data_IF_303646260079
#
_entry.id   IF_303646260079
#
_cell.length_a   1.000
_cell.length_b   1.000
_cell.length_c   1.000
_cell.angle_alpha   90.00
_cell.angle_beta   90.00
_cell.angle_gamma   90.00
#
_symmetry.space_group_name_H-M   'P 1'
#
loop_
_entity.id
_entity.type
_entity.pdbx_description
1 polymer ?
#
# COMPACT_ATOMS: atom_id res chain seq x y z
N UNK A 1 -2.78 81.59 29.79
CA UNK A 1 -3.11 80.93 28.32
C UNK A 1 -2.83 79.54 28.91
N UNK A 2 -3.60 78.71 29.47
CA UNK A 2 -3.86 77.60 29.47
C UNK A 2 -3.93 76.47 28.53
N UNK A 3 -2.88 75.50 28.43
CA UNK A 3 -3.16 74.29 27.22
C UNK A 3 -3.29 73.73 27.97
N UNK A 4 -4.61 72.72 27.73
CA UNK A 4 -4.78 71.25 28.07
C UNK A 4 -4.40 70.29 27.27
N UNK A 5 -3.76 69.17 27.85
CA UNK A 5 -3.77 68.23 26.98
C UNK A 5 -4.52 67.33 27.48
N UNK A 6 -5.52 66.50 26.00
CA UNK A 6 -5.87 65.26 26.12
C UNK A 6 -5.46 64.10 26.11
N UNK A 7 -5.41 63.73 27.08
CA UNK A 7 -5.20 61.93 26.51
C UNK A 7 -6.14 61.07 26.35
N UNK A 8 -5.57 60.66 24.70
CA UNK A 8 -6.77 59.64 24.18
C UNK A 8 -5.77 58.19 24.31
N UNK A 9 -6.60 57.47 25.23
CA UNK A 9 -6.82 56.15 25.62
C UNK A 9 -6.61 54.96 24.09
N UNK A 10 -5.53 54.75 24.34
CA UNK A 10 -5.74 53.82 22.88
C UNK A 10 -6.16 51.91 23.53
N UNK A 11 -7.59 52.08 23.40
CA UNK A 11 -8.00 50.29 23.94
C UNK A 11 -7.47 49.72 22.70
N UNK A 12 -6.54 48.46 23.23
CA UNK A 12 -5.73 47.09 22.09
C UNK A 12 -7.08 46.29 22.15
N UNK A 13 -8.22 45.78 21.12
CA UNK A 13 -8.59 44.70 21.50
C UNK A 13 -7.56 43.44 21.03
N UNK A 14 -7.79 43.21 21.84
CA UNK A 14 -7.11 41.28 22.02
C UNK A 14 -7.89 40.81 21.41
N UNK A 15 -7.53 40.60 19.51
CA UNK A 15 -8.00 39.62 18.81
C UNK A 15 -7.99 37.98 19.24
N UNK A 16 -8.38 37.43 20.20
CA UNK A 16 -7.99 36.12 20.13
C UNK A 16 -8.31 35.76 19.20
N UNK A 17 -7.33 34.78 18.28
CA UNK A 17 -7.38 34.34 17.28
C UNK A 17 -7.84 32.49 17.31
N UNK A 18 -9.35 32.80 16.98
CA UNK A 18 -9.93 31.26 16.91
C UNK A 18 -9.99 30.93 15.52
N UNK A 19 -8.69 31.07 14.82
CA UNK A 19 -9.17 30.04 13.17
C UNK A 19 -8.31 29.33 12.97
N UNK A 20 -8.81 28.31 13.37
CA UNK A 20 -7.80 26.45 13.17
C UNK A 20 -9.03 25.40 13.74
N UNK A 21 -10.10 25.34 14.08
CA UNK A 21 -10.82 24.20 14.33
C UNK A 21 -11.87 23.52 13.62
N UNK A 22 -12.24 24.55 12.28
CA UNK A 22 -13.35 24.15 11.60
C UNK A 22 -13.33 23.16 10.48
N UNK A 23 -12.15 23.41 10.05
CA UNK A 23 -11.71 22.50 8.63
C UNK A 23 -11.06 20.47 9.28
N UNK A 24 -10.56 20.57 10.78
CA UNK A 24 -10.63 19.42 10.89
C UNK A 24 -12.38 18.69 11.47
N UNK A 25 -13.00 19.12 12.07
CA UNK A 25 -13.98 19.48 12.79
C UNK A 25 -15.08 18.47 11.81
N UNK A 26 -15.05 18.61 10.38
CA UNK A 26 -15.61 17.95 9.32
C UNK A 26 -15.07 16.63 8.46
N UNK A 27 -13.30 16.71 9.08
CA UNK A 27 -13.59 15.04 8.43
C UNK A 27 -13.55 13.85 9.74
N UNK A 28 -13.75 14.69 10.81
CA UNK A 28 -14.01 13.75 12.05
C UNK A 28 -15.39 13.40 12.09
N UNK A 29 -16.45 13.58 11.47
CA UNK A 29 -17.49 13.40 11.24
C UNK A 29 -17.94 12.39 10.47
N UNK A 30 -18.04 11.00 10.89
CA UNK A 30 -18.68 10.27 10.07
C UNK A 30 -19.69 9.35 10.73
N UNK A 31 -20.02 8.32 9.88
CA UNK A 31 -21.34 7.67 10.18
C UNK A 31 -21.15 6.90 11.29
N UNK A 32 -19.94 6.35 11.81
CA UNK A 32 -19.93 5.95 12.91
C UNK A 32 -19.42 6.90 14.37
N UNK A 33 -19.90 6.31 15.64
CA UNK A 33 -19.26 7.29 16.62
C UNK A 33 -18.25 6.72 17.25
N UNK A 34 -17.00 7.56 17.70
CA UNK A 34 -15.86 6.67 18.73
C UNK A 34 -15.99 6.60 20.00
N UNK A 35 -15.42 5.41 20.75
CA UNK A 35 -15.48 5.19 22.25
C UNK A 35 -14.83 6.14 22.80
N UNK A 36 -14.22 6.03 24.29
CA UNK A 36 -13.82 7.02 25.33
C UNK A 36 -12.50 6.40 25.17
N UNK A 37 -11.52 7.01 24.30
CA UNK A 37 -10.02 6.66 24.15
C UNK A 37 -9.28 6.84 25.25
N UNK A 38 -9.82 7.69 26.41
CA UNK A 38 -9.14 8.59 27.52
C UNK A 38 -8.52 10.30 27.11
N UNK A 39 -7.43 10.79 28.28
CA UNK A 39 -6.89 11.82 28.01
C UNK A 39 -5.48 11.89 28.41
N UNK A 40 -4.60 12.38 27.04
CA UNK A 40 -3.19 12.15 27.17
C UNK A 40 -2.35 13.26 26.28
N UNK A 41 -3.36 14.74 27.15
CA UNK A 41 -2.86 15.88 26.93
C UNK A 41 -1.68 16.39 26.96
N UNK A 42 -0.89 16.65 25.47
CA UNK A 42 0.59 16.75 25.06
C UNK A 42 1.24 16.12 25.35
N UNK A 43 0.69 14.82 25.19
CA UNK A 43 1.41 13.16 25.04
C UNK A 43 1.96 13.67 23.58
N UNK A 44 3.36 12.99 23.31
CA UNK A 44 3.35 12.90 22.00
C UNK A 44 4.26 11.47 21.25
N UNK A 45 2.98 10.68 20.66
CA UNK A 45 3.20 9.51 19.95
C UNK A 45 4.06 9.69 18.58
N UNK A 46 4.99 8.95 18.57
CA UNK A 46 5.77 9.33 17.13
C UNK A 46 5.66 8.21 16.21
N UNK A 47 5.28 8.19 15.19
CA UNK A 47 4.98 7.20 13.78
C UNK A 47 5.83 6.99 12.75
N UNK A 48 6.55 6.04 12.14
CA UNK A 48 7.41 5.92 11.41
C UNK A 48 6.57 4.63 9.93
N UNK A 49 6.05 5.49 8.82
CA UNK A 49 6.16 4.26 7.61
C UNK A 49 6.42 5.14 6.53
N UNK A 50 6.63 3.96 5.08
CA UNK A 50 6.28 4.41 4.41
C UNK A 50 5.49 5.47 3.22
N UNK A 51 4.59 5.95 3.89
CA UNK A 51 3.37 6.67 3.32
C UNK A 51 4.12 8.40 2.90
N UNK A 52 3.80 9.00 1.81
CA UNK A 52 4.04 9.87 1.27
C UNK A 52 3.27 10.84 0.65
N UNK A 53 2.98 11.87 0.83
CA UNK A 53 2.25 12.83 -0.27
C UNK A 53 0.79 12.60 0.06
N UNK A 54 0.08 12.47 -0.65
CA UNK A 54 -1.46 12.03 -0.12
C UNK A 54 -1.84 11.82 0.58
N UNK A 55 -0.96 9.92 0.19
CA UNK A 55 -1.16 9.19 1.70
C UNK A 55 -1.03 9.63 3.14
N UNK A 56 0.09 10.22 3.12
CA UNK A 56 0.89 10.64 4.64
C UNK A 56 -0.60 12.06 4.74
N UNK A 57 -1.08 12.47 3.65
CA UNK A 57 -2.36 13.56 3.80
C UNK A 57 -3.39 12.87 4.41
N UNK A 58 -3.68 11.54 4.13
CA UNK A 58 -5.05 11.02 4.62
C UNK A 58 -4.83 10.66 5.66
N UNK A 59 -3.56 10.24 6.30
CA UNK A 59 -2.89 9.33 7.44
C UNK A 59 -3.34 10.86 8.85
N UNK A 60 -2.57 11.70 8.13
CA UNK A 60 -2.54 12.82 9.15
C UNK A 60 -4.14 13.39 9.32
N UNK A 61 -5.03 13.24 8.64
CA UNK A 61 -6.56 13.29 8.45
C UNK A 61 -7.10 12.51 9.74
N UNK A 62 -6.40 11.55 9.67
CA UNK A 62 -7.37 10.20 10.24
C UNK A 62 -6.81 10.00 11.72
N UNK A 63 -5.30 10.85 11.72
CA UNK A 63 -4.73 10.73 12.96
C UNK A 63 -5.15 12.14 14.32
N UNK A 64 -5.55 13.11 13.50
CA UNK A 64 -5.98 14.25 13.97
C UNK A 64 -7.59 14.35 14.73
N UNK A 65 -8.28 13.04 14.46
CA UNK A 65 -9.26 12.79 15.03
C UNK A 65 -8.69 12.21 16.43
N UNK A 66 -7.72 11.12 16.14
CA UNK A 66 -7.43 10.55 17.70
C UNK A 66 -7.01 12.04 18.46
N UNK A 67 -5.92 13.01 18.06
CA UNK A 67 -5.38 14.38 18.45
C UNK A 67 -6.66 14.53 19.30
N UNK A 68 -7.79 15.20 18.53
CA UNK A 68 -8.88 15.83 18.91
C UNK A 68 -9.44 14.94 20.14
N UNK A 69 -9.66 14.25 20.05
CA UNK A 69 -10.15 13.32 20.75
C UNK A 69 -9.53 12.98 22.86
N UNK A 70 -8.25 13.27 22.58
CA UNK A 70 -7.60 12.86 23.38
C UNK A 70 -6.15 13.59 24.03
N UNK A 71 -5.97 14.67 23.19
CA UNK A 71 -5.27 15.63 23.08
C UNK A 71 -3.92 15.15 23.22
N UNK A 72 -3.17 13.68 22.93
CA UNK A 72 -2.42 13.48 22.05
C UNK A 72 -1.47 14.58 21.30
N UNK A 73 -0.44 14.63 21.16
CA UNK A 73 0.13 14.89 19.90
C UNK A 73 0.95 13.61 19.07
N UNK A 74 0.30 13.71 17.28
CA UNK A 74 0.92 12.56 16.39
C UNK A 74 2.19 13.22 15.92
N UNK A 75 3.18 12.27 15.75
CA UNK A 75 4.47 13.38 14.84
C UNK A 75 4.67 11.91 14.44
N UNK A 76 4.48 12.39 12.32
CA UNK A 76 4.50 11.34 11.48
C UNK A 76 5.85 11.79 10.69
N UNK A 77 6.60 10.56 10.77
CA UNK A 77 7.38 10.75 9.42
C UNK A 77 7.55 9.83 8.11
N UNK A 78 7.07 9.94 7.07
CA UNK A 78 6.92 9.24 6.25
C UNK A 78 8.36 9.45 5.04
N UNK A 79 9.02 7.70 4.83
CA UNK A 79 10.35 7.69 4.11
C UNK A 79 9.87 6.20 2.99
N UNK A 80 10.46 6.91 1.65
CA UNK A 80 10.62 5.39 0.41
C UNK A 80 11.33 4.57 1.36
N UNK A 81 12.31 5.12 2.35
CA UNK A 81 13.59 4.03 2.61
C UNK A 81 13.38 3.25 3.68
N UNK A 82 11.98 3.55 4.23
CA UNK A 82 11.77 3.09 5.62
C UNK A 82 12.28 2.04 6.27
N UNK A 83 11.95 0.86 4.97
CA UNK A 83 12.81 -0.45 5.41
C UNK A 83 14.36 -0.57 6.18
N UNK A 84 14.86 0.21 5.48
CA UNK A 84 16.45 0.25 6.06
C UNK A 84 16.39 1.50 7.23
N UNK A 85 15.81 2.70 6.65
CA UNK A 85 15.70 3.36 8.22
C UNK A 85 15.11 2.85 9.43
N UNK A 86 14.00 1.99 9.51
CA UNK A 86 13.47 2.15 10.64
C UNK A 86 14.63 0.56 11.04
N UNK A 87 15.26 -0.39 10.56
CA UNK A 87 15.94 -1.56 11.11
C UNK A 87 17.12 -0.40 12.08
N UNK A 88 17.85 0.50 11.03
CA UNK A 88 18.57 1.12 11.79
C UNK A 88 18.12 1.94 13.32
N UNK A 89 17.09 2.55 13.03
CA UNK A 89 16.75 3.35 14.02
C UNK A 89 16.19 1.80 15.49
N UNK A 90 15.55 1.08 15.34
CA UNK A 90 15.40 0.03 15.93
C UNK A 90 16.57 -0.42 16.47
N UNK A 91 17.73 -0.91 15.94
CA UNK A 91 19.11 -1.11 16.42
C UNK A 91 20.23 -0.29 16.92
N UNK A 92 19.90 1.42 17.08
CA UNK A 92 20.04 2.05 17.45
C UNK A 92 19.29 2.65 18.54
N UNK A 93 18.54 2.18 19.39
CA UNK A 93 16.82 2.72 20.12
C UNK A 93 16.51 4.38 20.00
N UNK A 94 16.81 4.32 18.35
CA UNK A 94 16.12 5.79 18.43
C UNK A 94 14.69 5.48 17.69
N UNK A 95 14.21 4.24 17.56
CA UNK A 95 12.92 3.69 17.06
C UNK A 95 11.57 4.79 17.70
N UNK A 96 10.52 5.00 16.71
CA UNK A 96 9.66 5.58 16.75
C UNK A 96 8.59 4.94 18.01
N UNK A 97 7.42 5.30 18.01
CA UNK A 97 6.51 4.73 19.52
C UNK A 97 5.35 3.70 18.30
N UNK A 98 5.76 3.94 17.48
CA UNK A 98 4.69 2.58 16.20
C UNK A 98 5.10 3.16 15.11
N UNK A 99 5.58 1.81 14.16
CA UNK A 99 5.90 1.61 12.93
C UNK A 99 4.95 1.34 12.05
N UNK A 100 5.07 1.48 10.61
CA UNK A 100 4.03 0.77 9.68
C UNK A 100 4.63 0.23 9.16
N UNK A 101 5.22 -0.77 8.82
CA UNK A 101 5.11 -2.22 7.94
C UNK A 101 4.52 -2.31 7.12
N UNK A 102 5.03 -2.48 5.86
CA UNK A 102 4.32 -2.51 4.64
C UNK A 102 4.45 -3.86 4.15
N UNK A 103 5.95 -4.40 4.61
CA UNK A 103 6.50 -5.82 5.04
C UNK A 103 6.22 -6.90 6.10
N UNK A 104 5.22 -7.59 6.03
CA UNK A 104 4.69 -8.44 7.18
C UNK A 104 6.29 -9.30 7.46
N UNK A 105 6.79 -9.75 6.73
CA UNK A 105 7.92 -10.77 6.72
C UNK A 105 9.30 -9.90 7.66
N UNK A 106 9.84 -8.31 7.22
CA UNK A 106 10.48 -7.66 7.72
C UNK A 106 10.67 -7.30 9.71
N UNK A 107 8.55 -7.11 9.45
CA UNK A 107 7.98 -6.79 10.79
C UNK A 107 8.23 -8.34 11.58
N UNK A 108 8.30 -9.64 11.04
CA UNK A 108 8.56 -11.13 11.94
C UNK A 108 9.86 -10.91 12.59
N UNK A 109 11.27 -10.03 11.60
CA UNK A 109 12.40 -10.46 11.61
C UNK A 109 12.35 -9.41 12.89
N UNK A 110 12.19 -8.73 12.79
CA UNK A 110 12.52 -7.38 13.93
C UNK A 110 11.46 -7.56 15.22
N UNK A 111 10.51 -8.57 15.24
CA UNK A 111 9.19 -9.35 16.47
C UNK A 111 10.50 -9.98 17.09
N UNK A 112 11.20 -11.17 16.19
CA UNK A 112 12.25 -12.39 16.72
C UNK A 112 13.12 -11.60 17.24
N UNK A 113 14.06 -10.18 16.49
CA UNK A 113 15.12 -9.86 17.06
C UNK A 113 14.99 -8.83 18.61
N UNK A 114 13.27 -8.92 18.97
CA UNK A 114 12.84 -8.66 20.30
C UNK A 114 12.98 -7.16 20.56
N UNK A 115 12.82 -6.55 19.21
CA UNK A 115 12.69 -4.81 18.82
C UNK A 115 10.79 -4.32 19.03
N UNK A 116 10.04 -5.46 18.58
CA UNK A 116 8.65 -4.99 18.40
C UNK A 116 7.70 -5.35 20.30
N UNK A 117 6.80 -4.59 20.71
CA UNK A 117 6.47 -4.95 21.95
C UNK A 117 4.66 -5.45 21.13
N UNK A 118 4.37 -6.58 22.05
CA UNK A 118 3.26 -7.20 21.45
C UNK A 118 1.88 -6.35 21.92
N UNK A 119 0.94 -6.72 20.85
CA UNK A 119 -0.41 -5.92 21.24
C UNK A 119 -1.31 -6.46 21.94
N UNK A 120 -1.39 -8.03 22.27
CA UNK A 120 -1.41 -9.14 23.01
C UNK A 120 -3.00 -9.83 22.71
N UNK A 121 -3.65 -10.49 23.17
CA UNK A 121 -4.44 -11.82 22.84
C UNK A 121 -5.68 -10.58 22.62
N UNK A 122 -5.73 -9.80 23.56
CA UNK A 122 -7.47 -8.84 23.77
C UNK A 122 -7.41 -8.08 21.75
N UNK A 123 -6.45 -7.76 21.36
CA UNK A 123 -6.43 -6.86 20.53
C UNK A 123 -6.52 -8.35 19.17
N UNK A 124 -5.81 -9.20 18.88
CA UNK A 124 -6.09 -10.46 18.41
C UNK A 124 -7.39 -10.67 17.98
N UNK A 125 -7.66 -10.88 19.42
CA UNK A 125 -9.45 -11.88 19.49
C UNK A 125 -10.38 -10.62 19.01
N UNK A 126 -10.29 -9.39 19.40
CA UNK A 126 -10.97 -8.11 18.80
C UNK A 126 -10.68 -8.08 17.28
N UNK A 127 -9.23 -8.61 16.02
CA UNK A 127 -9.71 -8.38 15.43
C UNK A 127 -10.27 -9.87 14.46
N UNK A 128 -9.50 -10.88 14.95
CA UNK A 128 -10.72 -12.17 15.16
C UNK A 128 -12.22 -11.68 14.44
N UNK A 129 -12.81 -11.40 15.21
CA UNK A 129 -14.04 -11.09 15.37
C UNK A 129 -14.92 -9.55 14.65
N UNK A 130 -14.04 -9.01 14.41
CA UNK A 130 -14.94 -7.32 14.05
C UNK A 130 -13.63 -7.47 12.46
N UNK A 131 -13.18 -8.21 11.75
CA UNK A 131 -12.28 -8.16 10.56
C UNK A 131 -13.04 -9.26 9.90
N UNK A 132 -13.35 -8.97 8.39
CA UNK A 132 -13.63 -9.61 7.13
C UNK A 132 -12.26 -10.81 7.24
N UNK A 133 -12.32 -12.31 7.34
CA UNK A 133 -11.15 -13.24 7.46
C UNK A 133 -10.67 -12.63 8.35
N UNK A 134 -10.62 -12.46 10.09
CA UNK A 134 -9.98 -11.70 10.86
C UNK A 134 -9.05 -12.84 10.97
N UNK A 135 -9.27 -13.99 11.40
CA UNK A 135 -8.21 -14.74 12.00
C UNK A 135 -6.81 -14.80 10.89
N UNK A 136 -7.04 -14.61 9.54
CA UNK A 136 -5.56 -14.67 8.42
C UNK A 136 -5.31 -13.39 8.68
N UNK A 137 -6.06 -12.28 9.05
CA UNK A 137 -5.25 -10.89 9.58
C UNK A 137 -4.71 -11.04 10.84
N UNK A 138 -4.92 -11.86 11.68
CA UNK A 138 -4.31 -12.21 12.84
C UNK A 138 -2.84 -13.18 12.61
N UNK A 139 -3.14 -14.01 12.02
CA UNK A 139 -2.02 -14.75 11.57
C UNK A 139 -1.00 -14.29 10.71
N UNK A 140 -1.02 -13.21 9.85
CA UNK A 140 -0.51 -12.08 9.20
C UNK A 140 0.86 -11.52 10.40
N UNK A 141 0.15 -10.76 11.73
CA UNK A 141 0.49 -10.17 12.14
C UNK A 141 0.78 -10.98 13.46
N UNK A 142 1.10 -12.34 13.44
CA UNK A 142 2.02 -12.88 14.07
C UNK A 142 3.10 -13.67 13.85
N UNK A 143 4.09 -13.56 15.05
CA UNK A 143 5.37 -13.75 14.96
C UNK A 143 5.83 -14.59 15.99
N UNK A 144 7.32 -15.13 15.92
CA UNK A 144 7.99 -15.44 16.58
C UNK A 144 8.45 -14.62 18.05
N UNK A 145 8.30 -14.35 18.76
CA UNK A 145 9.12 -13.77 20.37
C UNK A 145 11.14 -13.94 20.33
N UNK A 146 11.51 -13.65 20.42
CA UNK A 146 13.45 -13.71 20.76
C UNK A 146 13.09 -15.28 21.53
N UNK A 147 12.17 -16.23 22.01
CA UNK A 147 12.38 -17.36 22.57
C UNK A 147 11.49 -18.43 21.96
N UNK A 148 11.09 -17.86 20.81
CA UNK A 148 10.03 -18.73 19.96
C UNK A 148 8.64 -18.82 20.18
N UNK A 149 7.93 -18.21 20.92
CA UNK A 149 6.46 -18.00 20.99
C UNK A 149 6.18 -17.31 20.28
N UNK A 150 4.94 -17.93 19.73
CA UNK A 150 3.96 -16.76 18.56
C UNK A 150 3.66 -15.89 19.74
N UNK A 151 3.45 -13.99 19.00
CA UNK A 151 2.68 -13.46 19.73
C UNK A 151 2.25 -12.49 18.65
N UNK A 152 0.77 -12.11 19.13
CA UNK A 152 0.25 -10.89 18.04
C UNK A 152 0.96 -9.33 18.17
N UNK A 153 1.83 -8.89 16.90
CA UNK A 153 2.56 -7.62 16.95
C UNK A 153 1.67 -6.94 16.27
N UNK A 154 1.24 -7.22 15.11
CA UNK A 154 1.22 -6.38 13.86
C UNK A 154 -0.60 -6.07 13.18
N UNK A 155 -0.92 -5.00 13.50
CA UNK A 155 -2.13 -4.52 13.29
C UNK A 155 -2.50 -3.98 12.31
N UNK A 156 -3.08 -5.02 11.45
CA UNK A 156 -3.41 -4.81 10.08
C UNK A 156 -4.47 -3.60 10.07
N UNK A 157 -4.09 -2.35 9.71
CA UNK A 157 -5.29 -1.33 9.41
C UNK A 157 -5.89 -1.00 7.76
N UNK A 158 -4.83 -0.56 6.85
CA UNK A 158 -4.80 -0.36 5.56
C UNK A 158 -4.74 -1.60 4.93
N UNK A 159 -5.69 -1.84 4.04
CA UNK A 159 -5.52 -3.12 3.10
C UNK A 159 -5.70 -2.59 1.78
N UNK A 160 -4.52 -3.23 0.43
CA UNK A 160 -4.40 -2.68 -0.80
C UNK A 160 -4.92 -4.10 -1.58
N UNK A 161 -5.83 -3.76 -2.67
CA UNK A 161 -5.84 -4.48 -4.04
C UNK A 161 -4.95 -4.45 -4.85
N UNK A 162 -3.99 -5.39 -4.89
CA UNK A 162 -3.11 -4.94 -6.22
C UNK A 162 -3.33 -5.55 -7.36
N UNK A 163 -4.37 -6.51 -7.79
CA UNK A 163 -4.62 -7.25 -9.19
C UNK A 163 -5.60 -5.89 -10.14
N UNK A 164 -5.20 -4.46 -10.58
CA UNK A 164 -5.95 -3.89 -10.94
C UNK A 164 -4.70 -3.54 -11.65
N UNK A 165 -5.41 -2.86 -13.03
CA UNK A 165 -4.95 -1.96 -14.61
C UNK A 165 -5.93 -0.47 -14.38
N UNK A 166 -5.23 0.21 -14.00
CA UNK A 166 -6.12 1.78 -14.26
C UNK A 166 -5.46 1.79 -15.65
N UNK A 167 -6.84 2.99 -16.24
CA UNK A 167 -6.59 3.74 -17.16
C UNK A 167 -7.70 4.56 -17.89
N UNK A 168 -7.84 5.60 -18.60
CA UNK A 168 -8.57 6.65 -18.95
C UNK A 168 -9.27 6.37 -19.46
N UNK A 169 -10.90 6.00 -19.41
CA UNK A 169 -12.18 5.77 -20.34
C UNK A 169 -12.22 6.37 -21.59
N UNK A 170 -12.36 8.11 -21.50
CA UNK A 170 -11.84 9.26 -22.60
C UNK A 170 -10.83 8.29 -23.44
N UNK A 171 -9.85 7.97 -23.55
CA UNK A 171 -8.70 7.31 -24.07
C UNK A 171 -8.97 5.70 -24.60
N UNK A 172 -9.94 5.12 -23.66
CA UNK A 172 -10.57 3.89 -24.50
C UNK A 172 -11.32 3.92 -25.40
N UNK A 173 -12.57 5.04 -25.42
CA UNK A 173 -13.61 5.66 -25.76
C UNK A 173 -13.19 5.69 -27.09
N UNK A 174 -12.30 6.94 -27.34
CA UNK A 174 -11.76 7.81 -28.37
C UNK A 174 -10.90 6.86 -29.42
N UNK A 175 -10.13 6.02 -28.98
CA UNK A 175 -9.29 5.07 -29.78
C UNK A 175 -10.23 3.49 -30.33
N UNK A 176 -11.68 3.48 -29.62
CA UNK A 176 -12.16 1.91 -29.69
C UNK A 176 -11.53 1.13 -29.27
N UNK A 177 -11.18 0.79 -27.84
CA UNK A 177 -10.36 -0.12 -26.96
C UNK A 177 -11.46 -0.89 -26.31
N UNK A 178 -11.58 -1.86 -25.85
CA UNK A 178 -12.35 -2.76 -24.81
C UNK A 178 -11.74 -3.44 -23.82
N UNK A 179 -12.32 -3.45 -22.62
CA UNK A 179 -11.54 -3.69 -21.38
C UNK A 179 -11.32 -5.48 -21.66
N UNK A 180 -10.28 -5.93 -21.48
CA UNK A 180 -10.37 -7.62 -21.62
C UNK A 180 -10.46 -8.18 -20.24
N UNK A 181 -11.06 -9.34 -20.79
CA UNK A 181 -11.54 -10.16 -19.44
C UNK A 181 -10.26 -11.35 -19.33
N UNK A 182 -9.57 -11.75 -20.06
CA UNK A 182 -8.56 -12.60 -20.35
C UNK A 182 -7.40 -12.16 -20.88
N UNK A 183 -6.24 -12.72 -19.59
CA UNK A 183 -4.45 -12.68 -19.84
C UNK A 183 -4.32 -12.62 -21.77
N UNK A 184 -4.79 -13.17 -22.24
CA UNK A 184 -5.08 -13.25 -23.62
C UNK A 184 -5.77 -11.79 -24.32
N UNK A 185 -6.96 -11.89 -24.02
CA UNK A 185 -7.08 -10.49 -24.42
C UNK A 185 -5.89 -9.23 -24.16
N UNK A 186 -5.71 -9.16 -23.08
CA UNK A 186 -4.55 -8.02 -22.48
C UNK A 186 -3.77 -7.58 -23.67
N UNK A 187 -3.33 -9.35 -23.58
CA UNK A 187 -2.22 -9.27 -24.71
C UNK A 187 -2.36 -8.66 -26.26
N UNK A 188 -3.42 -9.17 -26.53
CA UNK A 188 -4.19 -8.68 -28.25
C UNK A 188 -3.93 -6.89 -27.65
N UNK A 189 -4.70 -6.50 -26.87
CA UNK A 189 -4.70 -5.29 -26.40
C UNK A 189 -3.83 -4.81 -26.81
N UNK A 190 -2.89 -5.33 -26.04
CA UNK A 190 -1.28 -4.53 -26.10
C UNK A 190 -0.95 -4.26 -27.16
N UNK A 191 -1.06 -5.67 -28.32
CA UNK A 191 -0.13 -5.46 -29.46
C UNK A 191 -1.19 -4.31 -30.72
N UNK A 192 -2.83 -4.18 -30.15
CA UNK A 192 -3.37 -3.31 -31.26
C UNK A 192 -3.38 -1.90 -30.78
N UNK A 193 -2.84 -1.47 -29.44
CA UNK A 193 -2.21 -0.07 -29.51
C UNK A 193 -1.18 0.28 -29.93
N UNK A 194 -0.30 -1.28 -30.27
CA UNK A 194 1.30 -0.67 -30.86
C UNK A 194 0.84 -0.71 -32.38
N UNK A 195 -0.05 -1.00 -32.54
CA UNK A 195 -0.54 -1.16 -34.19
C UNK A 195 -0.55 -0.01 -34.78
N UNK A 196 -1.77 0.68 -33.48
CA UNK A 196 -2.52 1.96 -33.70
C UNK A 196 -1.66 2.99 -33.76
N UNK A 197 -0.52 2.77 -33.24
CA UNK A 197 0.66 4.11 -32.87
C UNK A 197 0.31 4.55 -31.33
N UNK A 198 0.32 3.82 -30.45
CA UNK A 198 -0.31 3.98 -29.01
C UNK A 198 1.06 3.43 -28.18
N UNK A 199 1.38 4.02 -27.36
CA UNK A 199 2.32 2.81 -26.50
C UNK A 199 1.58 2.08 -25.11
N UNK A 200 1.26 1.04 -24.96
CA UNK A 200 0.20 0.43 -23.99
C UNK A 200 0.67 0.37 -22.41
N UNK A 201 1.45 0.35 -22.12
CA UNK A 201 1.67 0.19 -20.95
C UNK A 201 3.19 1.69 -20.41
N UNK A 202 2.49 2.43 -18.49
CA UNK A 202 2.90 3.00 -17.68
C UNK A 202 3.55 2.37 -17.31
N UNK A 203 4.96 2.18 -16.67
CA UNK A 203 5.56 1.23 -16.09
C UNK A 203 6.95 1.81 -15.58
N UNK A 204 7.15 1.55 -14.35
CA UNK A 204 8.18 2.71 -13.63
C UNK A 204 8.37 1.53 -12.27
N UNK A 205 9.69 0.93 -11.99
CA UNK A 205 10.14 0.54 -10.35
C UNK A 205 11.02 0.91 -9.54
N UNK A 206 11.65 2.07 -9.93
CA UNK A 206 12.34 2.65 -9.43
C UNK A 206 11.56 3.39 -7.74
N UNK A 207 11.73 3.23 -6.76
CA UNK A 207 11.32 3.75 -5.24
C UNK A 207 12.48 3.57 -4.13
N UNK A 208 13.85 4.40 -4.71
CA UNK A 208 14.61 4.57 -3.59
C UNK A 208 15.48 3.12 -3.46
N UNK A 209 15.06 3.10 -1.87
CA UNK A 209 15.93 1.75 -1.52
C UNK A 209 15.12 0.24 -1.49
N UNK A 210 13.90 0.77 -1.99
CA UNK A 210 12.96 0.13 -2.19
C UNK A 210 12.76 -0.36 -3.91
N UNK A 211 13.35 0.08 -4.99
CA UNK A 211 13.72 -0.26 -5.95
C UNK A 211 13.02 -1.75 -5.97
N UNK A 212 12.33 -2.28 -6.81
CA UNK A 212 12.24 -3.43 -7.62
C UNK A 212 10.32 -3.77 -6.87
N UNK A 213 10.06 -3.12 -6.00
CA UNK A 213 8.73 -3.55 -5.53
C UNK A 213 7.31 -3.84 -6.12
N UNK A 214 7.98 -3.03 -7.05
CA UNK A 214 6.54 -3.03 -7.98
C UNK A 214 6.60 -3.84 -9.49
N UNK A 215 8.17 -4.44 -9.47
CA UNK A 215 8.18 -5.71 -10.31
C UNK A 215 8.06 -7.10 -9.67
N UNK A 216 8.40 -6.85 -8.30
CA UNK A 216 7.91 -7.82 -7.63
C UNK A 216 6.21 -8.22 -7.62
N UNK A 217 5.75 -7.35 -7.04
CA UNK A 217 4.03 -7.24 -7.51
C UNK A 217 3.72 -7.69 -9.36
N UNK A 218 4.17 -7.52 -9.79
CA UNK A 218 3.90 -8.02 -11.66
C UNK A 218 4.38 -9.69 -11.50
N UNK A 219 4.94 -10.21 -10.98
CA UNK A 219 5.34 -11.33 -11.04
C UNK A 219 4.57 -12.05 -9.58
N UNK A 220 4.18 -11.43 -8.67
CA UNK A 220 3.13 -12.50 -7.92
C UNK A 220 1.72 -12.27 -8.09
N UNK A 221 1.18 -11.07 -8.79
CA UNK A 221 0.05 -11.58 -9.77
C UNK A 221 -0.46 -12.41 -10.63
N UNK A 222 1.27 -12.37 -11.83
CA UNK A 222 1.39 -13.03 -12.72
C UNK A 222 1.35 -15.06 -12.05
N UNK A 223 2.27 -14.97 -10.83
CA UNK A 223 2.47 -16.41 -10.31
C UNK A 223 1.22 -16.94 -10.15
N UNK A 224 -0.02 -15.95 -9.60
CA UNK A 224 -1.61 -16.23 -9.21
C UNK A 224 -2.12 -16.65 -10.22
N UNK A 225 -1.91 -16.40 -11.82
CA UNK A 225 -2.64 -16.63 -13.17
C UNK A 225 -1.38 -17.81 -13.87
N UNK A 226 -0.65 -18.03 -13.25
CA UNK A 226 0.17 -19.38 -14.26
C UNK A 226 0.39 -20.26 -13.13
N UNK A 227 0.40 -20.57 -11.97
CA UNK A 227 0.42 -21.69 -11.36
C UNK A 227 -0.51 -21.74 -9.86
N UNK A 228 -0.85 -22.74 -9.16
CA UNK A 228 -2.00 -23.01 -8.22
C UNK A 228 -1.94 -22.29 -7.21
N UNK A 229 -3.04 -21.91 -6.21
CA UNK A 229 -2.57 -21.11 -4.68
C UNK A 229 -1.66 -21.48 -3.96
N UNK A 230 -1.57 -23.48 -4.10
CA UNK A 230 -0.61 -23.63 -3.13
C UNK A 230 0.98 -23.77 -3.56
N UNK A 231 1.10 -23.73 -5.02
CA UNK A 231 2.37 -23.71 -5.12
C UNK A 231 2.68 -22.52 -4.63
N UNK A 232 2.42 -21.14 -5.46
CA UNK A 232 2.24 -19.97 -4.68
C UNK A 232 2.76 -20.02 -2.94
N UNK A 233 2.41 -20.74 -2.27
CA UNK A 233 2.03 -20.68 -0.84
C UNK A 233 3.57 -21.26 -0.55
N UNK A 234 3.62 -22.12 -1.38
CA UNK A 234 5.38 -23.36 -1.07
C UNK A 234 6.44 -22.29 -1.82
N UNK A 235 6.37 -21.48 -2.79
CA UNK A 235 7.09 -20.32 -3.02
C UNK A 235 7.76 -19.51 -2.13
N UNK A 236 6.51 -18.70 -2.00
CA UNK A 236 6.44 -17.82 -0.63
C UNK A 236 7.71 -18.33 0.88
N UNK A 237 7.25 -19.89 0.99
CA UNK A 237 8.18 -20.73 2.28
C UNK A 237 9.59 -21.15 1.96
N UNK A 238 10.06 -21.03 0.17
CA UNK A 238 10.68 -21.42 -0.47
C UNK A 238 10.98 -23.22 -0.21
N UNK A 239 9.49 -23.80 -0.03
CA UNK A 239 9.31 -25.07 -0.23
C UNK A 239 9.12 -25.27 -2.15
N UNK A 240 8.93 -24.14 -2.97
CA UNK A 240 9.23 -24.09 -4.13
C UNK A 240 10.04 -23.43 -4.53
N UNK A 241 11.59 -23.63 -5.59
CA UNK A 241 12.65 -23.19 -5.33
C UNK A 241 12.33 -22.01 -6.27
N UNK A 242 13.08 -20.67 -6.23
CA UNK A 242 12.65 -19.42 -7.32
C UNK A 242 12.73 -19.99 -8.49
N UNK A 243 13.96 -20.47 -8.57
CA UNK A 243 14.31 -21.38 -10.40
C UNK A 243 13.58 -21.99 -10.81
N UNK A 244 12.81 -22.49 -10.58
CA UNK A 244 11.51 -23.59 -10.44
C UNK A 244 10.92 -23.24 -11.80
N UNK A 245 10.18 -24.16 -12.83
CA UNK A 245 9.90 -24.02 -14.00
C UNK A 245 8.27 -22.67 -13.82
N UNK A 246 7.87 -22.61 -12.76
CA UNK A 246 6.65 -22.13 -12.42
C UNK A 246 7.25 -20.68 -12.26
N UNK A 247 8.45 -20.08 -11.34
CA UNK A 247 8.52 -19.46 -11.61
C UNK A 247 9.07 -18.41 -12.59
N UNK A 248 9.82 -19.16 -13.57
CA UNK A 248 10.54 -18.55 -14.59
C UNK A 248 9.63 -18.43 -15.75
N UNK A 249 8.28 -19.41 -15.53
CA UNK A 249 7.27 -19.33 -16.35
C UNK A 249 6.31 -17.53 -16.07
N UNK A 250 6.34 -17.55 -14.72
CA UNK A 250 5.73 -16.23 -14.74
C UNK A 250 6.65 -14.97 -14.77
N UNK A 251 7.83 -15.68 -15.19
CA UNK A 251 9.31 -14.21 -15.45
C UNK A 251 9.02 -13.82 -16.78
N UNK A 252 9.01 -14.95 -17.66
CA UNK A 252 8.44 -14.77 -18.91
C UNK A 252 7.23 -14.12 -19.51
N UNK A 253 6.27 -14.03 -18.41
CA UNK A 253 4.95 -13.32 -18.91
C UNK A 253 5.33 -12.40 -18.25
N UNK A 254 5.77 -11.65 -17.35
CA UNK A 254 6.29 -10.47 -16.88
C UNK A 254 7.13 -9.30 -17.98
N UNK A 255 8.04 -10.20 -18.55
CA UNK A 255 9.11 -10.04 -19.68
C UNK A 255 8.38 -9.40 -20.43
N UNK A 256 7.30 -10.17 -20.71
CA UNK A 256 6.34 -9.56 -22.14
C UNK A 256 5.90 -8.27 -22.33
N UNK A 257 5.42 -8.01 -21.42
CA UNK A 257 5.41 -6.62 -20.61
C UNK A 257 6.06 -5.43 -20.66
N UNK A 258 7.41 -5.62 -19.38
CA UNK A 258 7.97 -5.07 -19.21
C UNK A 258 9.52 -4.72 -20.30
N UNK A 259 9.77 -5.41 -21.20
CA UNK A 259 10.82 -5.66 -21.42
C UNK A 259 10.84 -5.75 -23.26
N UNK A 260 9.18 -5.14 -23.47
CA UNK A 260 8.91 -5.16 -25.16
C UNK A 260 9.34 -3.27 -25.37
N UNK A 261 9.66 -3.00 -25.82
CA UNK A 261 10.25 -1.15 -25.88
C UNK A 261 9.11 -0.97 -26.91
N UNK A 262 8.37 -1.43 -27.50
CA UNK A 262 7.01 -0.95 -28.24
C UNK A 262 6.13 -1.00 -27.00
N UNK A 263 5.57 -1.41 -25.93
CA UNK A 263 5.03 -1.39 -25.22
C UNK A 263 5.13 -0.52 -24.29
N UNK A 264 6.28 -0.48 -23.86
CA UNK A 264 6.53 0.67 -22.30
C UNK A 264 7.08 1.66 -22.82
N UNK A 265 6.14 3.21 -22.27
CA UNK A 265 6.91 4.40 -22.22
C UNK A 265 7.87 4.51 -21.89
N UNK A 266 9.00 5.19 -22.96
CA UNK A 266 10.16 5.18 -22.78
C UNK A 266 11.01 4.14 -23.58
N UNK A 267 10.87 2.97 -23.85
CA UNK A 267 11.10 2.03 -24.40
C UNK A 267 11.51 0.74 -22.68
N UNK A 268 11.54 -0.25 -22.65
CA UNK A 268 11.58 -1.06 -21.92
C UNK A 268 13.08 -0.90 -20.48
N UNK A 269 13.65 -0.40 -21.23
CA UNK A 269 15.44 0.46 -20.76
C UNK A 269 15.13 1.71 -19.35
N UNK A 270 13.94 1.97 -19.58
CA UNK A 270 13.35 2.71 -18.70
C UNK A 270 12.83 2.81 -17.75
N UNK A 271 11.87 1.30 -17.36
CA UNK A 271 11.29 0.53 -16.70
C UNK A 271 11.91 0.69 -15.22
N UNK A 272 13.40 0.15 -15.30
CA UNK A 272 14.15 0.25 -14.24
C UNK A 272 14.48 1.94 -13.26
N UNK A 273 14.39 2.28 -14.15
CA UNK A 273 14.54 3.82 -13.30
C UNK A 273 13.35 5.16 -13.44
N UNK A 274 12.48 4.91 -13.79
CA UNK A 274 10.83 5.46 -13.67
C UNK A 274 10.46 5.40 -12.73
N UNK A 275 10.12 6.14 -11.83
CA UNK A 275 9.83 6.32 -10.35
C UNK A 275 8.48 6.00 -10.74
N UNK A 276 8.11 4.55 -9.82
CA UNK A 276 6.44 4.26 -9.41
C UNK A 276 5.78 5.10 -9.55
N UNK A 277 5.60 6.29 -8.93
CA UNK A 277 4.44 7.13 -8.85
C UNK A 277 4.38 8.05 -9.89
N UNK A 278 5.54 8.41 -10.75
CA UNK A 278 5.11 9.02 -12.11
C UNK A 278 4.77 8.42 -13.19
N UNK A 279 5.49 7.07 -13.13
CA UNK A 279 5.02 6.41 -14.59
C UNK A 279 3.50 6.64 -14.53
N UNK A 280 1.86 6.36 -13.73
CA UNK A 280 0.71 6.12 -14.10
C UNK A 280 0.46 7.86 -14.60
N UNK A 281 1.52 9.26 -14.84
CA UNK A 281 1.21 10.34 -14.84
C UNK A 281 1.60 10.51 -16.67
N UNK A 282 1.25 9.16 -17.31
CA UNK A 282 1.54 9.44 -18.72
C UNK A 282 -0.08 8.99 -19.33
N UNK A 283 -0.79 8.47 -18.24
CA UNK A 283 -2.40 8.22 -19.00
C UNK A 283 -2.94 9.54 -18.97
N UNK A 284 -2.79 11.08 -18.21
CA UNK A 284 -3.30 12.10 -18.27
C UNK A 284 -2.20 12.74 -18.97
N UNK A 285 -1.69 12.64 -19.82
CA UNK A 285 -0.54 13.49 -20.33
C UNK A 285 -1.76 13.32 -21.59
N UNK A 286 -1.05 14.90 -22.46
CA UNK A 286 -1.65 15.56 -24.21
C UNK A 286 -0.58 15.45 -24.67
N UNK A 287 -0.87 14.75 -25.94
CA UNK A 287 -1.12 12.97 -25.74
C UNK A 287 -0.75 12.08 -25.09
N UNK A 288 -1.85 11.52 -24.53
CA UNK A 288 -1.14 10.04 -23.79
C UNK A 288 0.21 9.55 -23.98
N UNK A 289 1.00 9.45 -23.06
CA UNK A 289 1.72 8.84 -23.52
C UNK A 289 1.80 7.20 -22.98
N UNK A 290 1.25 6.51 -22.92
CA UNK A 290 0.45 5.17 -22.22
C UNK A 290 -0.70 4.86 -21.90
N UNK A 291 -1.34 4.23 -22.18
CA UNK A 291 -2.79 3.53 -22.12
C UNK A 291 -3.45 3.14 -20.84
N UNK A 292 -1.89 2.30 -20.31
CA UNK A 292 -2.43 1.15 -19.04
C UNK A 292 -1.35 1.14 -17.81
N UNK A 293 -1.95 1.38 -17.01
CA UNK A 293 -0.42 1.12 -15.72
C UNK A 293 -1.81 0.00 -14.96
N UNK A 294 -0.73 -1.17 -14.62
CA UNK A 294 -0.99 -2.00 -13.44
C UNK A 294 -0.17 -1.35 -12.42
N UNK A 295 -1.15 -1.36 -11.30
CA UNK A 295 -0.89 -0.78 -9.80
C UNK A 295 -2.45 -1.29 -8.97
N UNK A 296 -1.51 -1.01 -7.75
CA UNK A 296 -2.64 -1.48 -6.49
C UNK A 296 -3.82 0.03 -6.48
N UNK A 297 -4.54 -0.50 -5.76
CA UNK A 297 -5.52 0.51 -5.30
C UNK A 297 -5.19 1.79 -5.14
N UNK A 298 -4.20 1.92 -4.36
CA UNK A 298 -3.46 3.45 -3.35
C UNK A 298 -3.01 4.13 -4.65
N UNK A 299 -2.31 3.69 -5.84
CA UNK A 299 -1.90 4.41 -6.86
C UNK A 299 -2.56 6.00 -7.54
N UNK A 300 -3.86 6.16 -7.37
CA UNK A 300 -4.79 6.99 -7.01
C UNK A 300 -4.04 8.39 -6.85
N UNK A 301 -3.50 8.31 -5.17
CA UNK A 301 -2.47 9.39 -4.51
C UNK A 301 -1.72 9.85 -4.94
N UNK A 302 -0.84 9.27 -6.15
CA UNK A 302 0.04 9.60 -7.10
C UNK A 302 -0.37 10.29 -8.52
N UNK A 303 -1.44 10.11 -8.99
CA UNK A 303 -2.23 10.81 -9.92
C UNK A 303 -1.77 12.14 -10.07
N UNK A 304 -2.14 12.96 -10.92
CA UNK A 304 -1.44 14.72 -11.29
C UNK A 304 -2.45 15.42 -10.34
N UNK A 305 -3.90 15.00 -10.41
CA UNK A 305 -5.08 15.28 -9.28
C UNK A 305 -4.97 14.52 -7.84
N UNK A 306 -4.17 13.75 -7.39
CA UNK A 306 -4.25 13.00 -6.31
C UNK A 306 -5.25 12.19 -5.91
N UNK A 307 -5.98 11.65 -7.25
CA UNK A 307 -6.89 10.98 -7.06
C UNK A 307 -8.58 11.25 -7.47
N UNK A 308 -8.63 12.85 -7.61
CA UNK A 308 -9.37 13.55 -8.30
C UNK A 308 -9.76 13.11 -9.51
N UNK A 309 -9.47 12.74 -10.62
CA UNK A 309 -8.97 11.84 -11.59
C UNK A 309 -10.04 10.77 -11.47
N UNK A 310 -10.08 9.35 -10.45
CA UNK A 310 -11.53 8.87 -10.68
C UNK A 310 -12.22 9.08 -10.24
N UNK A 311 -12.39 9.77 -9.16
CA UNK A 311 -13.98 10.87 -8.40
C UNK A 311 -14.57 11.80 -9.21
N UNK A 312 -13.67 11.75 -10.62
CA UNK A 312 -14.75 12.49 -11.96
C UNK A 312 -14.57 11.93 -13.18
N UNK A 313 -14.13 10.27 -13.25
CA UNK A 313 -14.81 9.50 -14.26
C UNK A 313 -13.34 9.21 -14.99
N UNK A 314 -11.98 10.40 -15.02
CA UNK A 314 -11.26 10.53 -15.75
C UNK A 314 -10.27 9.42 -15.60
N UNK A 315 -10.10 8.48 -14.66
CA UNK A 315 -9.42 7.57 -14.41
C UNK A 315 -10.43 6.42 -13.78
N UNK A 316 -10.74 5.51 -14.75
CA UNK A 316 -10.83 3.86 -13.28
C UNK A 316 -10.17 2.73 -13.82
N UNK A 317 -10.60 1.70 -13.46
CA UNK A 317 -9.46 0.02 -13.13
C UNK A 317 -10.49 -0.68 -14.42
N UNK A 318 -9.69 -1.79 -14.19
CA UNK A 318 -10.39 -3.47 -13.95
C UNK A 318 -9.37 -3.84 -13.76
N UNK A 319 -10.25 -5.29 -13.48
CA UNK A 319 -9.53 -6.49 -12.69
C UNK A 319 -8.48 -6.79 -13.73
N UNK A 320 -6.41 -6.79 -13.09
CA UNK A 320 -6.23 -7.68 -13.81
C UNK A 320 -6.49 -9.44 -14.06
N UNK A 321 -6.45 -9.65 -15.62
CA UNK A 321 -7.51 -10.77 -15.55
C UNK A 321 -6.91 -11.98 -15.73
N UNK A 322 -7.34 -13.54 -15.37
CA UNK A 322 -6.43 -14.63 -15.53
C UNK A 322 -6.39 -14.72 -16.66
N UNK A 323 -5.69 -15.91 -17.17
CA UNK A 323 -5.39 -16.52 -18.29
C UNK A 323 -6.75 -17.78 -18.33
N UNK A 324 -7.64 -17.48 -19.36
CA UNK A 324 -8.52 -18.34 -20.22
C UNK A 324 -8.05 -19.64 -20.18
N UNK A 325 -6.85 -19.82 -20.68
CA UNK A 325 -6.06 -21.29 -20.75
C UNK A 325 -6.03 -21.84 -19.08
N UNK A 326 -5.65 -21.38 -18.45
CA UNK A 326 -5.63 -22.05 -17.45
C UNK A 326 -6.36 -21.92 -15.83
N UNK A 327 -7.41 -22.81 -15.82
CA UNK A 327 -8.57 -22.80 -14.97
C UNK A 327 -8.26 -22.53 -13.04
N UNK A 328 -7.77 -21.60 -13.15
CA UNK A 328 -7.41 -20.64 -11.66
C UNK A 328 -8.63 -19.76 -10.98
N UNK A 329 -9.68 -19.59 -11.76
CA UNK A 329 -10.70 -18.77 -11.05
C UNK A 329 -10.36 -17.10 -11.23
N UNK A 330 -10.20 -16.39 -10.61
CA UNK A 330 -10.49 -15.30 -10.64
C UNK A 330 -9.03 -14.98 -8.78
N UNK A 331 -7.90 -14.99 -9.28
CA UNK A 331 -7.61 -14.71 -7.88
C UNK A 331 -7.00 -13.35 -7.89
N UNK A 332 -6.72 -12.75 -6.82
CA UNK A 332 -6.64 -11.36 -6.16
C UNK A 332 -5.38 -11.53 -5.32
N UNK A 333 -4.45 -10.52 -5.72
CA UNK A 333 -3.07 -10.16 -5.36
C UNK A 333 -3.91 -9.24 -4.51
N UNK A 334 -3.55 -9.38 -2.91
CA UNK A 334 -3.54 -7.84 -2.06
C UNK A 334 -2.53 -7.51 -1.14
N UNK A 335 -2.20 -6.45 -0.45
CA UNK A 335 -1.35 -5.81 0.57
C UNK A 335 -1.99 -5.50 1.79
N UNK A 336 -0.98 -4.92 2.65
CA UNK A 336 -1.62 -4.26 3.31
C UNK A 336 -0.60 -3.48 4.83
N UNK A 337 -1.08 -2.59 5.20
CA UNK A 337 0.17 -2.09 6.25
C UNK A 337 0.00 -3.00 7.77
N UNK A 338 0.97 -2.89 8.15
CA UNK A 338 0.98 -3.43 9.51
C UNK A 338 1.45 -2.78 10.66
N UNK A 339 0.61 -1.95 11.68
CA UNK A 339 0.97 -0.59 12.50
C UNK A 339 1.69 -1.45 13.66
N UNK A 340 3.04 -1.64 14.20
CA UNK A 340 3.47 -2.45 15.25
C UNK A 340 3.93 -1.14 16.30
N UNK A 341 4.02 -1.82 17.27
CA UNK A 341 4.01 -0.97 18.73
C UNK A 341 5.52 -1.04 19.03
N UNK A 342 6.52 -0.29 18.54
CA UNK A 342 8.12 -0.06 19.05
C UNK A 342 8.49 0.39 20.70
N UNK A 343 7.43 1.46 21.03
CA UNK A 343 7.55 1.51 22.40
C UNK A 343 5.96 1.84 23.21
N UNK A 344 6.20 1.21 24.26
CA UNK A 344 4.74 1.33 24.89
C UNK A 344 4.69 2.47 25.70
N UNK A 345 3.72 2.86 25.88
CA UNK A 345 2.74 4.20 26.32
C UNK A 345 1.30 3.71 26.68
N UNK A 346 0.83 4.61 27.46
CA UNK A 346 -0.56 4.44 27.67
C UNK A 346 -1.16 5.32 26.20
N UNK A 347 -0.29 5.97 25.53
CA UNK A 347 -1.30 7.01 24.86
C UNK A 347 -0.95 6.44 23.35
N UNK A 348 0.07 5.37 23.61
CA UNK A 348 0.26 4.37 22.19
C UNK A 348 -0.71 3.29 22.17
N UNK A 349 -0.95 2.75 23.36
CA UNK A 349 -2.11 2.26 23.97
C UNK A 349 -3.41 2.39 23.65
N UNK A 350 -3.73 3.41 23.42
CA UNK A 350 -4.78 4.11 23.13
C UNK A 350 -4.70 4.24 21.72
N UNK A 351 -3.80 4.82 21.06
CA UNK A 351 -4.12 4.72 19.89
C UNK A 351 -4.39 3.41 18.79
N UNK A 352 -3.50 2.38 19.62
CA UNK A 352 -4.05 1.13 19.02
C UNK A 352 -5.62 1.12 19.11
N UNK A 353 -6.62 1.05 19.94
CA UNK A 353 -7.69 1.01 20.34
C UNK A 353 -8.39 2.10 19.41
N UNK A 354 -7.93 2.88 19.15
CA UNK A 354 -8.22 4.15 17.84
C UNK A 354 -8.48 2.96 17.19
N UNK A 355 -7.57 2.81 16.46
CA UNK A 355 -7.51 2.02 15.10
C UNK A 355 -8.66 0.86 15.24
N UNK A 356 -9.00 0.23 16.27
CA UNK A 356 -10.11 -0.48 16.00
C UNK A 356 -11.60 0.22 16.01
N UNK A 357 -11.67 1.45 16.18
CA UNK A 357 -12.80 2.02 15.83
C UNK A 357 -13.39 2.22 14.50
N UNK A 358 -14.44 1.76 14.27
CA UNK A 358 -15.30 2.08 12.86
C UNK A 358 -15.01 3.44 12.25
N UNK A 359 -14.69 4.72 13.14
CA UNK A 359 -14.44 6.15 12.65
C UNK A 359 -13.27 6.35 12.07
N UNK A 360 -12.43 5.63 12.65
CA UNK A 360 -10.71 5.98 12.13
C UNK A 360 -10.58 5.03 10.73
N UNK A 361 -11.21 4.17 10.67
CA UNK A 361 -11.37 3.82 8.94
C UNK A 361 -12.32 4.46 7.96
N UNK A 362 -13.32 5.00 8.26
CA UNK A 362 -14.34 5.73 7.90
C UNK A 362 -13.62 7.08 7.05
N UNK A 363 -12.64 7.99 8.37
CA UNK A 363 -12.21 8.63 7.94
C UNK A 363 -11.25 8.72 6.98
N UNK A 364 -10.08 7.91 6.84
CA UNK A 364 -9.84 7.44 5.84
C UNK A 364 -10.58 7.37 4.31
N UNK A 365 -11.35 6.26 4.39
CA UNK A 365 -12.64 6.08 3.33
C UNK A 365 -12.50 7.23 2.67
N UNK A 366 -13.32 8.03 3.97
CA UNK A 366 -14.09 9.29 2.85
C UNK A 366 -12.48 10.01 2.09
N UNK A 367 -11.30 9.93 2.40
CA UNK A 367 -10.08 10.63 1.58
C UNK A 367 -10.12 10.15 0.13
N UNK A 368 -10.24 8.77 0.29
CA UNK A 368 -9.72 7.87 -0.67
C UNK A 368 -8.25 7.03 -1.03
N UNK A 369 -8.58 6.24 -1.54
CA UNK A 369 -7.11 5.20 -1.71
C UNK A 369 -7.30 4.50 -0.31
N UNK A 370 -7.91 4.27 -0.10
CA UNK A 370 -8.53 3.11 1.60
C UNK A 370 -9.26 2.04 1.18
N UNK A 371 -8.96 1.14 1.41
CA UNK A 371 -9.75 -0.41 2.11
C UNK A 371 -9.65 -0.83 3.28
N UNK A 372 -10.59 -1.80 3.18
CA UNK A 372 -10.81 -1.96 5.28
C UNK A 372 -11.30 -3.38 5.17
N UNK A 373 -10.89 -4.49 5.76
CA UNK A 373 -11.58 -5.35 6.17
C UNK A 373 -12.80 -5.37 7.26
N UNK A 374 -12.82 -4.21 8.24
CA UNK A 374 -13.82 -3.89 9.13
C UNK A 374 -15.13 -4.22 8.64
N UNK A 375 -15.49 -5.09 10.05
CA UNK A 375 -17.00 -5.21 9.39
C UNK A 375 -17.90 -3.87 9.57
N UNK A 376 -17.60 -3.26 10.86
CA UNK A 376 -18.44 -2.20 11.28
C UNK A 376 -18.26 -1.19 10.63
N UNK A 377 -16.98 -0.72 9.93
CA UNK A 377 -17.09 0.56 9.04
C UNK A 377 -18.59 0.50 7.80
N UNK A 378 -18.56 2.14 7.64
CA UNK A 378 -19.59 1.88 6.89
C UNK A 378 -19.22 2.09 5.77
N UNK A 379 -19.87 1.09 4.70
CA UNK A 379 -19.42 1.36 3.02
C UNK A 379 -19.77 2.95 2.64
N UNK A 380 -20.88 3.65 3.13
CA UNK A 380 -21.18 4.75 2.24
C UNK A 380 -19.96 5.87 2.63
N UNK A 381 -18.88 5.38 3.89
CA UNK A 381 -18.18 6.34 3.74
C UNK A 381 -16.60 6.24 2.83
N UNK A 382 -16.99 5.23 2.04
CA UNK A 382 -15.73 5.44 0.32
C UNK A 382 -15.96 6.40 -0.29
N UNK A 383 -15.17 7.26 -0.48
CA UNK A 383 -15.36 8.42 -1.43
C UNK A 383 -15.77 8.26 -3.10
N UNK A 384 -16.06 6.55 -3.38
CA UNK A 384 -16.16 7.01 -4.76
C UNK A 384 -16.94 5.52 -5.25
N UNK A 385 -17.54 5.48 -6.44
CA UNK A 385 -17.91 3.96 -6.50
C UNK A 385 -16.88 3.40 -6.65
N UNK A 386 -15.80 3.78 -7.45
CA UNK A 386 -14.86 2.82 -7.80
C UNK A 386 -14.55 2.19 -6.37
N UNK A 387 -14.08 2.74 -5.20
CA UNK A 387 -13.71 2.24 -4.59
C UNK A 387 -13.89 1.16 -3.64
N UNK A 388 -16.21 1.59 -3.77
CA UNK A 388 -16.62 0.45 -3.70
C UNK A 388 -16.56 -0.70 -4.65
N UNK A 389 -16.38 -0.62 -5.56
CA UNK A 389 -16.04 -1.66 -6.69
C UNK A 389 -14.61 -2.63 -6.39
N UNK A 390 -14.07 -1.84 -5.92
CA UNK A 390 -12.59 -2.48 -5.39
C UNK A 390 -12.85 -3.77 -4.21
N UNK A 391 -13.55 -2.92 -3.30
CA UNK A 391 -14.38 -3.36 -1.94
C UNK A 391 -14.65 -4.82 -2.55
N UNK A 392 -15.55 -5.01 -3.75
CA UNK A 392 -16.50 -6.26 -4.47
C UNK A 392 -15.27 -6.88 -4.96
N UNK A 393 -14.14 -6.79 -5.48
CA UNK A 393 -13.43 -7.31 -6.27
C UNK A 393 -12.82 -8.10 -5.48
N UNK A 394 -12.42 -7.63 -4.01
CA UNK A 394 -12.00 -8.38 -2.89
C UNK A 394 -12.71 -9.52 -2.00
N UNK A 395 -14.01 -9.35 -2.20
CA UNK A 395 -15.28 -9.78 -1.48
C UNK A 395 -15.45 -10.96 -2.51
N UNK A 396 -15.63 -10.62 -3.69
CA UNK A 396 -15.64 -11.93 -4.74
C UNK A 396 -14.67 -12.46 -5.32
N UNK A 397 -13.22 -12.45 -4.92
CA UNK A 397 -12.49 -13.19 -5.37
C UNK A 397 -11.89 -14.82 -4.65
N UNK A 398 -11.92 -15.74 -5.69
CA UNK A 398 -11.95 -17.03 -5.52
C UNK A 398 -10.69 -17.34 -5.01
N UNK A 399 -9.35 -16.74 -4.94
CA UNK A 399 -8.49 -17.28 -4.18
C UNK A 399 -8.20 -15.68 -3.89
N UNK A 400 -7.39 -15.16 -3.01
CA UNK A 400 -6.88 -14.34 -2.17
C UNK A 400 -5.51 -14.53 -1.96
N UNK A 401 -4.45 -13.84 -1.63
CA UNK A 401 -3.11 -14.54 -1.67
C UNK A 401 -2.21 -12.71 -1.17
N UNK A 402 -1.65 -13.07 -0.10
CA UNK A 402 -1.11 -11.68 0.29
C UNK A 402 0.45 -11.73 -0.43
N UNK A 403 0.92 -10.42 -0.69
CA UNK A 403 1.92 -10.23 -1.37
C UNK A 403 3.12 -10.77 -1.03
N UNK A 404 3.76 -11.84 -1.74
CA UNK A 404 4.98 -12.98 -1.78
C UNK A 404 6.02 -12.30 -1.09
N UNK A 405 6.29 -11.35 -1.72
CA UNK A 405 7.93 -10.81 -1.27
C UNK A 405 7.42 -9.83 0.08
N UNK A 406 6.53 -9.36 0.59
CA UNK A 406 6.20 -8.61 1.60
C UNK A 406 6.26 -9.58 2.60
N UNK A 407 5.65 -11.23 2.23
CA UNK A 407 5.68 -12.26 3.70
C UNK A 407 7.09 -12.88 3.58
N UNK A 408 8.03 -12.76 2.94
CA UNK A 408 9.55 -13.30 2.76
C UNK A 408 9.87 -12.58 3.68
N UNK A 409 11.04 -13.47 4.39
CA UNK A 409 12.22 -13.07 5.29
C UNK A 409 12.90 -11.58 4.35
N UNK A 410 12.80 -10.14 5.36
CA UNK A 410 13.37 -8.99 4.46
C UNK A 410 15.16 -9.31 3.80
N UNK A 411 15.38 -10.36 4.45
CA UNK A 411 16.76 -10.28 3.03
C UNK A 411 16.35 -10.49 1.98
N UNK A 412 15.47 -11.30 1.61
CA UNK A 412 14.69 -12.13 0.75
C UNK A 412 13.93 -10.71 0.24
N UNK A 413 12.61 -10.78 0.53
CA UNK A 413 11.30 -9.99 -0.14
C UNK A 413 12.23 -8.82 -0.37
N UNK A 414 12.18 -7.87 0.62
CA UNK A 414 12.91 -6.62 0.16
C UNK A 414 13.92 -6.08 -0.40
N UNK A 415 14.88 -7.92 0.18
CA UNK A 415 16.34 -7.43 -0.37
C UNK A 415 16.50 -8.15 -1.69
N UNK A 416 17.06 -9.59 -1.83
CA UNK A 416 17.39 -10.18 -3.18
C UNK A 416 16.14 -10.11 -4.12
N UNK A 417 15.06 -10.04 -3.92
CA UNK A 417 13.90 -9.84 -4.45
C UNK A 417 13.52 -9.33 -5.57
N UNK A 418 13.61 -8.01 -5.06
CA UNK A 418 13.83 -6.31 -5.17
C UNK A 418 15.24 -6.16 -6.46
N UNK A 419 16.00 -6.25 -5.64
CA UNK A 419 17.17 -6.03 -6.42
C UNK A 419 17.16 -6.77 -7.60
N UNK A 420 17.16 -7.59 -7.22
CA UNK A 420 17.10 -8.95 -8.93
C UNK A 420 16.21 -9.08 -9.84
N UNK A 421 14.82 -8.34 -9.49
CA UNK A 421 13.97 -7.96 -10.19
C UNK A 421 14.23 -6.62 -11.20
N UNK A 422 14.74 -5.61 -10.32
CA UNK A 422 15.41 -4.44 -10.67
C UNK A 422 16.41 -4.54 -11.64
N UNK A 423 17.53 -5.92 -11.71
CA UNK A 423 18.31 -6.11 -12.70
C UNK A 423 17.60 -6.67 -13.70
N UNK A 424 16.72 -7.65 -13.28
CA UNK A 424 15.44 -8.33 -14.82
C UNK A 424 15.22 -7.26 -16.07
N UNK A 425 14.35 -6.55 -15.03
CA UNK A 425 13.86 -5.30 -15.81
C UNK A 425 14.78 -4.41 -16.57
N UNK A 426 16.23 -4.21 -16.22
CA UNK A 426 16.98 -3.83 -16.79
C UNK A 426 17.81 -4.95 -17.90
N UNK A 427 17.67 -6.05 -18.28
CA UNK A 427 17.97 -6.57 -18.99
C UNK A 427 18.51 -8.28 -18.76
N UNK A 428 18.95 -8.29 -17.13
CA UNK A 428 19.15 -9.46 -17.13
C UNK A 428 18.46 -10.78 -17.45
N UNK A 429 18.82 -11.69 -17.81
CA UNK A 429 18.16 -12.99 -17.98
C UNK A 429 17.60 -13.34 -16.47
N UNK A 430 15.84 -14.13 -17.44
CA UNK A 430 15.35 -14.97 -16.15
C UNK A 430 16.08 -15.97 -15.04
N UNK A 431 17.15 -16.82 -15.67
CA UNK A 431 17.68 -17.96 -15.17
C UNK A 431 18.73 -17.76 -14.08
N UNK A 432 19.26 -16.29 -14.96
CA UNK A 432 20.16 -15.48 -13.82
C UNK A 432 19.52 -15.11 -12.67
N UNK A 433 18.65 -14.44 -13.21
CA UNK A 433 18.04 -13.63 -11.71
C UNK A 433 17.44 -14.55 -10.94
N UNK A 434 16.18 -15.86 -11.30
CA UNK A 434 15.86 -16.59 -10.35
C UNK A 434 16.87 -17.39 -9.82
N UNK A 435 18.19 -17.83 -10.24
CA UNK A 435 19.31 -18.47 -9.54
C UNK A 435 19.95 -17.97 -8.60
N UNK A 436 20.23 -16.41 -8.38
CA UNK A 436 20.99 -15.33 -7.47
C UNK A 436 19.70 -14.87 -6.41
N UNK A 437 18.38 -14.65 -6.84
CA UNK A 437 17.31 -15.02 -5.47
C UNK A 437 17.56 -16.68 -5.02
N UNK A 438 17.55 -17.36 -5.47
CA UNK A 438 17.28 -18.41 -4.99
C UNK A 438 18.41 -18.82 -4.09
N UNK A 439 19.83 -18.52 -4.35
CA UNK A 439 21.22 -18.45 -3.62
C UNK A 439 21.32 -17.82 -2.73
N UNK A 440 20.54 -16.20 -2.14
CA UNK A 440 19.98 -15.96 -1.43
C UNK A 440 18.78 -16.22 -0.32
N UNK A 441 18.29 -17.38 -0.65
CA UNK A 441 17.70 -17.84 0.16
C UNK A 441 18.52 -19.44 0.96
N UNK A 442 19.03 -19.78 -0.12
CA UNK A 442 20.34 -20.95 0.49
C UNK A 442 21.28 -20.21 1.38
N UNK A 443 21.53 -19.30 1.25
CA UNK A 443 22.60 -18.23 2.45
C UNK A 443 21.98 -17.55 3.72
N UNK A 444 20.56 -18.20 3.66
CA UNK A 444 19.85 -18.06 5.12
C UNK A 444 19.09 -18.83 5.76
N UNK A 445 19.38 -20.33 5.20
CA UNK A 445 18.98 -21.52 5.95
C UNK A 445 20.36 -22.11 6.35
#
# INVERSE_FOLDING_TARGET
>A
MTLKSTLLGAAVLATSGAFATSAFADVCDTPSSMGDLGSFEGEVVTIMGSMQGKDEENLLAMTSCFEAATGAVIKYSGSRDFAALIVADLRSNNAPNISIFPQPGLAGDMAADGFLTPLGDDAAAWMTDNYGAGASWVALGTYADPDGNDQFYGFAFKQDLKSLVWYSPEQFEDNGYEIPSTMEELIALSDQMVADGNTPWCIGVESGNATGWTATDWMEDIMLRTTTPENYDRWVSNDLAFNSPEVLKAMEVYGQFSRNDDYVAGGASSVATTFFGDAPKGLFSSPASCMMHRQASFIPAFFPKKGEEVANGEADFFYFPPFASMDLGNPVLGAGTLYTMTKDSPATRAFFKYLQEARAHEVWMSQGAFLTAHKGADPSAYASEAQAKQGEILTNATTFRFDASDLMPGAIGAGAFWSEMTAFANGQDAQTTADNIQAAWDAIK
#
